data_IF_201360436249
#
_entry.id   IF_201360436249
#
_cell.length_a   1.000
_cell.length_b   1.000
_cell.length_c   1.000
_cell.angle_alpha   90.00
_cell.angle_beta   90.00
_cell.angle_gamma   90.00
#
_symmetry.space_group_name_H-M   'P 1'
#
loop_
_entity.id
_entity.type
_entity.pdbx_description
1 polymer ?
#
# COMPACT_ATOMS: atom_id res chain seq x y z
N UNK A 1 14.36 -19.99 32.65
CA UNK A 1 14.08 -18.80 32.49
C UNK A 1 14.76 -18.06 32.27
N UNK A 2 15.61 -17.54 31.08
CA UNK A 2 16.83 -16.41 30.97
C UNK A 2 16.34 -15.06 30.50
N UNK A 3 16.37 -14.62 31.87
CA UNK A 3 16.11 -12.79 32.06
C UNK A 3 16.64 -12.21 30.63
N UNK A 4 15.89 -12.01 29.96
CA UNK A 4 16.13 -10.90 28.71
C UNK A 4 15.95 -9.82 29.50
N UNK A 5 17.28 -9.12 29.38
CA UNK A 5 17.21 -7.33 29.55
C UNK A 5 16.14 -6.70 28.49
N UNK A 6 15.10 -6.22 28.98
CA UNK A 6 14.43 -5.13 28.34
C UNK A 6 14.82 -4.55 27.52
N UNK A 7 14.72 -4.86 25.80
CA UNK A 7 15.21 -4.22 24.65
C UNK A 7 15.33 -3.02 24.95
N UNK A 8 16.09 -2.06 24.30
CA UNK A 8 16.10 -0.85 24.67
C UNK A 8 14.78 -0.03 23.84
N UNK A 9 14.26 -1.09 23.30
CA UNK A 9 13.29 -0.36 22.10
C UNK A 9 11.55 -0.68 23.40
N UNK A 10 11.90 -1.67 24.45
CA UNK A 10 10.76 -2.11 24.86
C UNK A 10 10.47 -0.57 26.09
N UNK A 11 11.59 -0.35 26.30
CA UNK A 11 11.34 1.13 27.32
C UNK A 11 10.47 2.39 26.10
N UNK A 12 11.32 2.40 24.81
CA UNK A 12 10.06 3.63 24.42
C UNK A 12 8.63 2.97 24.25
N UNK A 13 8.27 1.94 23.32
CA UNK A 13 6.97 1.20 23.12
C UNK A 13 5.89 1.25 24.45
N UNK A 14 6.65 1.27 26.21
CA UNK A 14 6.19 1.11 27.47
C UNK A 14 5.87 3.05 27.65
N UNK A 15 6.43 3.79 27.10
CA UNK A 15 6.49 5.69 27.06
C UNK A 15 5.81 6.11 26.09
N UNK A 16 5.08 5.00 25.11
CA UNK A 16 3.95 5.81 24.36
C UNK A 16 2.73 6.37 25.37
N UNK A 17 2.11 7.50 25.18
CA UNK A 17 0.88 7.32 26.40
C UNK A 17 -0.85 7.12 25.04
N UNK A 18 -1.58 6.73 25.47
CA UNK A 18 -2.39 6.37 24.86
C UNK A 18 -3.22 7.83 24.53
N UNK A 19 -3.34 8.07 23.04
CA UNK A 19 -4.17 9.46 22.46
C UNK A 19 -3.20 10.46 21.90
N UNK A 20 -1.73 9.93 22.08
CA UNK A 20 -1.07 10.51 21.50
C UNK A 20 0.19 10.10 20.47
N UNK A 21 0.91 10.80 19.92
CA UNK A 21 1.75 10.41 18.99
C UNK A 21 3.13 9.47 19.45
N UNK A 22 3.63 8.77 18.63
CA UNK A 22 4.93 7.89 18.79
C UNK A 22 5.83 8.92 19.40
N UNK A 23 6.78 8.24 20.73
CA UNK A 23 8.25 8.91 21.47
C UNK A 23 9.17 8.90 19.96
N UNK A 24 9.68 10.03 19.96
CA UNK A 24 10.62 10.30 18.63
C UNK A 24 11.98 9.36 18.63
N UNK A 25 12.59 8.50 19.07
CA UNK A 25 13.17 7.33 19.30
C UNK A 25 12.68 6.02 18.42
N UNK A 26 11.03 6.10 17.98
CA UNK A 26 10.48 4.96 17.68
C UNK A 26 10.28 5.83 15.98
N UNK A 27 10.65 6.77 15.29
CA UNK A 27 10.78 7.25 14.32
C UNK A 27 12.47 7.30 13.46
N UNK A 28 13.18 7.62 14.51
CA UNK A 28 14.65 8.52 14.42
C UNK A 28 15.83 7.29 14.66
N UNK A 29 15.54 6.28 15.59
CA UNK A 29 16.49 5.56 15.54
C UNK A 29 16.54 4.36 14.63
N UNK A 30 18.03 4.01 14.56
CA UNK A 30 18.30 2.72 13.01
C UNK A 30 18.25 1.10 13.99
N UNK A 31 17.99 1.06 15.25
CA UNK A 31 17.76 0.05 15.67
C UNK A 31 16.25 -0.31 15.89
N UNK A 32 15.63 0.62 16.06
CA UNK A 32 13.61 0.39 15.26
C UNK A 32 13.57 0.39 13.90
N UNK A 33 14.15 0.92 13.42
CA UNK A 33 14.07 0.59 12.43
C UNK A 33 14.62 -0.63 11.81
N UNK A 34 15.30 -1.14 11.82
CA UNK A 34 15.74 -2.73 11.53
C UNK A 34 14.59 -3.36 12.26
N UNK A 35 14.10 -3.24 13.52
CA UNK A 35 13.41 -3.95 14.15
C UNK A 35 11.94 -4.05 13.49
N UNK A 36 11.22 -2.55 12.93
CA UNK A 36 10.47 -2.39 12.06
C UNK A 36 10.59 -3.59 10.64
N UNK A 37 11.61 -3.36 9.73
CA UNK A 37 11.78 -4.47 8.68
C UNK A 37 11.85 -5.76 8.96
N UNK A 38 12.41 -6.05 10.35
CA UNK A 38 11.66 -7.35 11.09
C UNK A 38 10.50 -7.76 11.38
N UNK A 39 9.95 -6.99 11.81
CA UNK A 39 8.32 -7.13 11.96
C UNK A 39 7.64 -6.72 11.46
N UNK A 40 7.10 -5.72 10.10
CA UNK A 40 6.23 -5.40 9.78
C UNK A 40 6.86 -5.68 7.92
N UNK A 41 7.83 -5.75 7.63
CA UNK A 41 8.65 -5.50 6.29
C UNK A 41 9.08 -7.33 5.99
N UNK A 42 8.72 -8.07 7.37
CA UNK A 42 8.35 -9.78 7.07
C UNK A 42 8.13 -10.63 7.37
N UNK A 43 7.57 -10.15 8.89
CA UNK A 43 6.20 -11.49 9.30
C UNK A 43 5.19 -10.92 8.69
N UNK A 44 4.74 -9.86 8.21
CA UNK A 44 3.52 -9.17 7.83
C UNK A 44 3.34 -9.09 6.42
N UNK A 45 1.92 -9.69 6.27
CA UNK A 45 1.58 -8.99 4.82
C UNK A 45 1.89 -7.96 4.09
N UNK A 46 2.56 -7.69 3.30
CA UNK A 46 3.34 -6.84 2.43
C UNK A 46 2.71 -6.52 0.52
N UNK A 47 1.88 -5.42 0.61
CA UNK A 47 1.25 -4.79 -0.38
C UNK A 47 2.51 -4.53 -1.63
N UNK A 48 3.04 -5.15 -2.55
CA UNK A 48 4.14 -4.88 -3.17
C UNK A 48 4.46 -4.64 -4.73
N UNK A 49 2.67 -5.03 -5.58
CA UNK A 49 2.21 -4.81 -6.50
C UNK A 49 1.42 -5.54 -7.01
N UNK A 50 1.16 -5.34 -8.83
CA UNK A 50 0.32 -6.12 -9.14
C UNK A 50 0.13 -6.32 -10.34
N UNK A 51 -1.28 -6.99 -10.67
CA UNK A 51 -1.83 -8.62 -11.47
C UNK A 51 -1.06 -7.57 -12.97
N UNK A 52 -1.78 -6.76 -13.15
CA UNK A 52 -1.46 -5.75 -14.18
C UNK A 52 0.44 -4.98 -14.68
N UNK A 53 0.96 -5.39 -13.25
CA UNK A 53 2.59 -5.58 -13.88
C UNK A 53 3.59 -6.30 -14.28
N UNK A 54 2.43 -7.60 -14.57
CA UNK A 54 2.76 -8.49 -15.15
C UNK A 54 1.72 -9.15 -15.92
N UNK A 55 1.31 -8.81 -17.10
CA UNK A 55 0.02 -8.88 -18.04
C UNK A 55 0.66 -10.09 -19.02
N UNK A 56 1.45 -10.28 -19.43
CA UNK A 56 1.71 -11.66 -20.20
C UNK A 56 2.97 -12.08 -19.83
N UNK A 57 2.74 -14.04 -20.22
CA UNK A 57 3.50 -14.79 -19.46
C UNK A 57 5.18 -14.09 -20.11
N UNK A 58 6.03 -14.29 -19.29
CA UNK A 58 7.86 -14.04 -19.33
C UNK A 58 8.45 -12.52 -18.63
N UNK A 59 7.03 -11.77 -18.23
CA UNK A 59 6.95 -10.33 -18.00
C UNK A 59 7.44 -10.69 -16.02
N UNK A 60 8.49 -9.63 -15.93
CA UNK A 60 9.10 -9.70 -14.36
C UNK A 60 9.61 -8.58 -14.27
N UNK A 61 9.14 -8.27 -12.57
CA UNK A 61 9.88 -7.17 -12.13
C UNK A 61 10.69 -7.88 -10.52
N UNK A 62 11.32 -6.56 -10.06
CA UNK A 62 12.26 -6.87 -8.96
C UNK A 62 11.60 -5.80 -8.11
N UNK A 63 11.23 -5.91 -6.97
CA UNK A 63 11.34 -4.91 -5.38
C UNK A 63 12.14 -5.48 -4.33
N UNK A 64 13.24 -4.52 -4.31
CA UNK A 64 13.68 -4.90 -2.32
C UNK A 64 13.18 -4.27 -1.44
N UNK A 65 13.15 -4.95 -0.77
CA UNK A 65 11.95 -4.44 0.86
C UNK A 65 13.04 -4.79 1.89
N UNK A 66 13.71 -3.91 2.57
CA UNK A 66 15.59 -3.39 3.21
C UNK A 66 16.62 -4.40 2.10
N UNK A 67 16.76 -5.74 3.26
CA UNK A 67 17.70 -6.56 2.48
C UNK A 67 17.30 -7.45 1.46
N UNK A 68 15.97 -7.75 1.54
CA UNK A 68 15.50 -9.13 0.55
C UNK A 68 15.13 -8.59 -0.73
N UNK A 69 15.40 -8.92 -1.83
CA UNK A 69 15.12 -8.86 -3.07
C UNK A 69 14.30 -9.91 -3.76
N UNK A 70 13.19 -9.57 -4.38
CA UNK A 70 11.88 -10.44 -4.98
C UNK A 70 12.00 -10.30 -6.46
N UNK A 71 11.77 -11.60 -7.39
CA UNK A 71 11.05 -11.49 -8.53
C UNK A 71 10.21 -12.01 -8.47
N UNK A 72 8.90 -11.06 -8.86
CA UNK A 72 7.60 -11.43 -8.97
C UNK A 72 7.86 -11.32 -11.08
N UNK A 73 6.87 -12.88 -11.15
CA UNK A 73 7.01 -13.08 -12.40
C UNK A 73 5.87 -13.64 -12.88
N UNK A 74 5.30 -13.53 -14.45
CA UNK A 74 4.13 -14.26 -14.83
C UNK A 74 4.46 -15.71 -15.29
N UNK A 75 4.52 -16.90 -15.06
CA UNK A 75 5.20 -18.33 -16.04
C UNK A 75 4.18 -17.92 -16.98
N UNK A 76 5.16 -19.67 -17.46
CA UNK A 76 4.71 -20.08 -19.18
C UNK A 76 2.82 -20.50 -18.92
N UNK A 77 2.54 -20.90 -17.95
CA UNK A 77 0.81 -21.68 -17.78
C UNK A 77 0.48 -20.21 -16.92
N UNK A 78 0.35 -19.11 -16.73
CA UNK A 78 -0.24 -17.99 -16.45
C UNK A 78 -0.09 -17.13 -15.01
N UNK A 79 0.66 -17.55 -14.29
CA UNK A 79 0.35 -18.27 -12.68
C UNK A 79 1.34 -16.81 -12.74
N UNK A 80 1.25 -16.42 -11.57
CA UNK A 80 2.05 -15.28 -10.64
C UNK A 80 3.13 -16.33 -10.01
N UNK A 81 4.33 -15.65 -9.80
CA UNK A 81 5.18 -16.47 -9.07
C UNK A 81 5.99 -14.92 -8.54
N UNK A 82 6.44 -15.50 -6.72
CA UNK A 82 7.12 -14.71 -6.55
C UNK A 82 8.58 -15.65 -5.80
N UNK A 83 9.51 -15.31 -6.33
CA UNK A 83 10.82 -16.05 -5.99
C UNK A 83 11.82 -14.91 -5.38
N UNK A 84 12.82 -15.44 -4.23
CA UNK A 84 13.78 -14.93 -3.89
C UNK A 84 14.90 -14.35 -5.23
N UNK A 85 15.29 -12.96 -5.03
CA UNK A 85 16.36 -12.72 -6.13
C UNK A 85 17.43 -13.09 -6.03
N UNK A 86 17.77 -14.26 -5.60
CA UNK A 86 19.36 -14.69 -5.15
C UNK A 86 19.27 -16.25 -5.96
N UNK A 87 20.68 -16.40 -6.84
CA UNK A 87 21.33 -17.35 -7.58
C UNK A 87 21.55 -18.84 -5.87
N UNK A 88 20.93 -20.08 -6.23
CA UNK A 88 21.36 -20.82 -5.36
C UNK A 88 22.36 -21.21 -5.04
N UNK A 89 23.59 -20.97 -6.83
CA UNK A 89 25.24 -20.70 -6.37
C UNK A 89 25.25 -20.78 -5.14
N UNK A 90 26.03 -19.17 -5.37
CA UNK A 90 26.81 -18.50 -4.35
C UNK A 90 26.21 -17.32 -4.74
N UNK A 91 25.16 -17.00 -4.53
CA UNK A 91 24.26 -15.86 -4.22
C UNK A 91 24.17 -14.42 -4.75
N UNK A 92 24.75 -14.69 -5.88
CA UNK A 92 24.43 -13.28 -7.28
C UNK A 92 22.70 -13.25 -7.33
N UNK A 93 22.53 -11.93 -7.61
CA UNK A 93 20.98 -11.05 -8.01
C UNK A 93 21.11 -12.27 -9.52
N UNK A 94 19.89 -12.38 -10.02
CA UNK A 94 19.27 -12.82 -11.19
C UNK A 94 19.11 -11.92 -12.08
N UNK A 95 18.27 -11.13 -11.68
CA UNK A 95 17.71 -10.06 -12.22
C UNK A 95 18.14 -8.23 -11.34
N UNK A 96 18.10 -7.52 -12.42
CA UNK A 96 18.20 -6.27 -11.56
C UNK A 96 16.82 -5.86 -11.81
N UNK A 97 16.75 -4.59 -10.58
CA UNK A 97 15.27 -4.04 -10.13
C UNK A 97 15.12 -3.36 -11.33
N UNK A 98 13.68 -3.39 -11.72
CA UNK A 98 12.80 -2.65 -11.97
C UNK A 98 11.64 -3.84 -13.15
N UNK A 99 11.74 -3.43 -14.28
CA UNK A 99 10.53 -4.46 -15.13
C UNK A 99 11.71 -4.62 -16.68
N UNK A 100 11.82 -6.28 -16.65
CA UNK A 100 11.89 -6.76 -17.70
C UNK A 100 11.26 -7.86 -18.20
N UNK A 101 11.88 -9.20 -19.60
CA UNK A 101 10.93 -9.77 -19.97
C UNK A 101 12.09 -10.86 -20.21
N UNK A 102 11.46 -12.17 -19.74
CA UNK A 102 12.12 -13.16 -19.85
C UNK A 102 11.78 -14.53 -20.34
N UNK A 103 12.61 -15.19 -20.72
CA UNK A 103 11.78 -17.03 -21.18
C UNK A 103 12.63 -17.62 -20.02
N UNK A 104 13.38 -17.35 -19.30
CA UNK A 104 14.25 -18.27 -18.37
C UNK A 104 14.70 -17.21 -17.39
N UNK A 105 14.96 -17.39 -16.00
CA UNK A 105 15.76 -17.10 -15.01
C UNK A 105 17.23 -17.28 -15.50
N UNK A 106 18.22 -16.57 -15.75
CA UNK A 106 19.69 -17.31 -16.17
C UNK A 106 20.39 -15.95 -14.99
N UNK A 107 21.53 -16.74 -14.55
CA UNK A 107 22.20 -16.33 -13.42
C UNK A 107 23.39 -15.58 -14.28
N UNK A 108 23.69 -14.23 -13.98
CA UNK A 108 24.48 -13.54 -15.01
C UNK A 108 26.08 -13.92 -14.28
N UNK A 109 26.36 -14.60 -13.28
CA UNK A 109 27.48 -15.37 -12.77
C UNK A 109 28.09 -16.25 -13.60
N UNK A 110 27.57 -17.27 -13.34
CA UNK A 110 27.54 -18.50 -13.96
C UNK A 110 26.88 -19.45 -14.96
N UNK A 111 25.67 -18.77 -14.97
CA UNK A 111 24.48 -19.30 -15.89
C UNK A 111 24.15 -20.36 -15.52
N UNK A 112 23.72 -20.73 -14.07
CA UNK A 112 22.64 -21.31 -13.88
C UNK A 112 21.17 -20.83 -13.85
N UNK A 113 20.92 -21.78 -14.84
CA UNK A 113 19.29 -21.44 -15.43
C UNK A 113 18.16 -21.85 -14.83
N UNK A 114 17.29 -21.19 -14.54
CA UNK A 114 16.11 -21.51 -13.76
C UNK A 114 14.51 -21.23 -14.60
N UNK A 115 13.74 -22.24 -14.27
CA UNK A 115 12.67 -22.14 -14.75
C UNK A 115 12.14 -20.96 -14.52
N UNK A 116 10.91 -20.48 -14.84
CA UNK A 116 9.88 -19.26 -14.30
C UNK A 116 9.22 -19.67 -13.01
N UNK A 117 9.03 -20.92 -13.05
CA UNK A 117 8.43 -21.67 -11.91
C UNK A 117 9.57 -21.51 -10.61
N UNK A 118 10.54 -21.32 -10.66
CA UNK A 118 12.15 -21.54 -10.35
C UNK A 118 12.89 -22.49 -9.71
N UNK A 119 12.26 -23.82 -10.32
CA UNK A 119 12.92 -24.85 -10.38
C UNK A 119 14.38 -25.11 -11.64
N UNK A 120 15.69 -25.26 -11.37
CA UNK A 120 16.94 -25.70 -11.63
C UNK A 120 16.98 -26.34 -12.71
N UNK A 121 17.03 -25.81 -14.18
CA UNK A 121 16.91 -26.52 -15.47
C UNK A 121 18.55 -26.91 -15.70
N UNK A 122 19.03 -25.91 -15.53
CA UNK A 122 20.56 -26.14 -16.00
C UNK A 122 21.15 -25.49 -15.09
N UNK A 123 22.79 -26.44 -15.12
CA UNK A 123 23.53 -26.25 -14.03
C UNK A 123 25.45 -26.63 -15.09
N UNK A 124 25.76 -25.43 -15.45
CA UNK A 124 27.40 -26.27 -15.95
C UNK A 124 28.49 -26.93 -14.81
N UNK A 125 29.10 -28.03 -15.69
CA UNK A 125 30.16 -28.36 -15.11
C UNK A 125 30.21 -28.97 -13.18
N UNK A 126 28.88 -29.53 -12.88
CA UNK A 126 28.08 -29.69 -11.57
C UNK A 126 28.78 -30.94 -11.03
N UNK A 127 29.05 -31.86 -12.33
CA UNK A 127 29.28 -33.94 -12.05
C UNK A 127 27.77 -34.47 -12.65
N UNK A 128 28.09 -35.55 -12.62
CA UNK A 128 26.63 -36.01 -13.32
C UNK A 128 25.82 -36.85 -11.90
N UNK A 129 26.39 -36.60 -10.56
CA UNK A 129 26.12 -37.00 -8.65
C UNK A 129 25.15 -35.31 -8.75
N UNK A 130 25.42 -34.25 -9.46
CA UNK A 130 24.49 -33.10 -8.94
C UNK A 130 22.94 -33.14 -8.44
N UNK A 131 22.50 -33.87 -7.73
CA UNK A 131 21.67 -33.09 -7.54
C UNK A 131 20.61 -31.41 -7.46
N UNK A 132 19.70 -31.55 -8.46
CA UNK A 132 19.33 -30.05 -8.87
C UNK A 132 18.17 -30.05 -7.78
N UNK A 133 17.35 -30.75 -7.40
CA UNK A 133 16.00 -30.85 -6.78
C UNK A 133 15.86 -30.06 -6.07
N UNK A 134 16.82 -30.08 -5.06
CA UNK A 134 17.41 -29.19 -3.81
C UNK A 134 18.16 -27.88 -4.07
N UNK A 135 18.14 -27.60 -5.26
CA UNK A 135 18.60 -25.98 -5.52
C UNK A 135 18.02 -25.22 -6.81
N UNK A 136 16.67 -25.61 -6.71
CA UNK A 136 15.64 -24.30 -7.44
C UNK A 136 15.44 -22.85 -6.35
N UNK A 137 15.20 -21.45 -7.07
CA UNK A 137 15.14 -20.63 -6.34
C UNK A 137 14.01 -20.89 -5.36
N UNK A 138 14.31 -20.41 -4.13
CA UNK A 138 13.44 -20.25 -2.76
C UNK A 138 11.99 -19.69 -3.09
N UNK A 139 10.87 -19.98 -3.10
CA UNK A 139 9.72 -18.90 -3.38
C UNK A 139 9.44 -18.52 -2.08
N UNK A 140 8.59 -17.58 -2.37
CA UNK A 140 7.68 -16.84 -1.21
C UNK A 140 6.56 -16.74 -1.02
N UNK A 141 5.97 -16.92 0.05
CA UNK A 141 4.22 -16.89 -0.01
C UNK A 141 3.95 -15.51 -0.39
N UNK A 142 2.85 -15.88 -0.87
CA UNK A 142 2.07 -14.63 -1.84
C UNK A 142 0.26 -14.75 -1.83
N UNK A 143 -0.19 -13.94 -1.83
CA UNK A 143 -1.62 -13.87 -2.70
C UNK A 143 -1.64 -12.98 -3.26
N UNK A 144 -2.60 -13.00 -4.21
CA UNK A 144 -3.20 -12.19 -5.06
C UNK A 144 -4.73 -11.51 -4.79
N UNK A 145 -4.80 -10.72 -4.24
CA UNK A 145 -6.41 -10.11 -3.87
C UNK A 145 -6.82 -9.27 -4.14
N UNK A 146 -7.76 -9.30 -5.50
CA UNK A 146 -8.72 -8.19 -6.30
C UNK A 146 -7.93 -7.48 -6.69
N UNK A 147 -6.22 -8.50 -7.60
CA UNK A 147 -5.47 -8.29 -8.28
C UNK A 147 -3.96 -7.19 -7.29
N UNK A 148 -4.39 -6.76 -6.27
CA UNK A 148 -3.40 -6.49 -5.33
C UNK A 148 -2.23 -7.26 -5.07
N UNK A 149 -1.21 -7.87 -4.74
CA UNK A 149 -0.19 -8.69 -4.99
C UNK A 149 0.54 -8.11 -3.08
N UNK A 150 0.29 -9.25 -2.41
CA UNK A 150 0.44 -9.23 -1.41
C UNK A 150 1.28 -10.49 -0.99
N UNK A 151 2.80 -10.17 -0.12
CA UNK A 151 3.94 -10.76 0.17
C UNK A 151 3.85 -11.35 1.60
N UNK A 152 4.36 -12.50 2.44
CA UNK A 152 5.09 -12.72 4.06
C UNK A 152 6.40 -13.56 3.51
N UNK A 153 7.36 -12.97 4.24
CA UNK A 153 8.33 -13.47 4.09
C UNK A 153 8.95 -14.16 5.06
N UNK A 154 7.96 -14.69 6.19
CA UNK A 154 7.80 -15.60 7.59
C UNK A 154 7.48 -16.79 7.06
N UNK A 155 7.83 -17.79 8.05
CA UNK A 155 7.66 -19.30 7.60
C UNK A 155 6.37 -19.41 7.99
N UNK A 156 5.63 -18.51 8.67
CA UNK A 156 4.49 -18.71 9.87
C UNK A 156 3.97 -17.47 9.22
N UNK A 157 3.17 -17.24 7.71
CA UNK A 157 2.40 -16.20 7.58
C UNK A 157 1.28 -15.72 8.42
N UNK A 158 0.39 -14.63 8.46
CA UNK A 158 -0.62 -14.62 9.84
C UNK A 158 -1.80 -15.24 8.83
N UNK A 159 -2.43 -15.83 9.50
CA UNK A 159 -3.60 -16.43 8.70
C UNK A 159 -5.02 -15.57 8.76
N UNK A 160 -5.29 -14.47 9.47
CA UNK A 160 -6.03 -13.36 9.77
C UNK A 160 -5.98 -12.46 8.22
N UNK A 161 -5.75 -12.83 6.85
CA UNK A 161 -5.38 -12.11 6.02
C UNK A 161 -6.59 -12.45 5.00
N UNK A 162 -7.01 -13.61 5.32
CA UNK A 162 -8.32 -14.09 4.95
C UNK A 162 -9.38 -13.07 5.32
N UNK A 163 -9.49 -12.53 6.21
CA UNK A 163 -10.11 -11.08 6.55
C UNK A 163 -10.57 -10.46 5.19
N UNK A 164 -9.19 -9.92 5.26
CA UNK A 164 -8.51 -9.24 3.78
C UNK A 164 -9.36 -9.73 2.47
N UNK A 165 -8.96 -11.15 2.47
CA UNK A 165 -9.28 -11.69 0.75
C UNK A 165 -10.38 -11.73 0.75
N UNK A 166 -11.64 -12.28 1.76
CA UNK A 166 -12.58 -12.42 1.67
C UNK A 166 -13.42 -11.05 1.48
N UNK A 167 -13.08 -10.00 1.88
CA UNK A 167 -13.68 -8.68 1.64
C UNK A 167 -13.35 -7.95 0.60
N UNK A 168 -12.37 -8.13 -0.02
CA UNK A 168 -11.62 -7.46 -0.88
C UNK A 168 -12.04 -8.24 -2.40
N UNK A 169 -11.96 -9.61 -2.12
CA UNK A 169 -12.28 -9.78 -3.42
C UNK A 169 -13.53 -9.96 -4.07
N UNK A 170 -14.84 -9.45 -3.44
CA UNK A 170 -16.04 -9.50 -3.37
C UNK A 170 -15.93 -7.65 -4.01
N UNK A 171 -15.14 -7.02 -3.53
CA UNK A 171 -15.03 -5.08 -3.91
C UNK A 171 -14.77 -5.02 -5.03
N UNK A 172 -13.73 -5.69 -5.19
CA UNK A 172 -12.45 -5.42 -6.39
C UNK A 172 -12.53 -6.36 -7.55
N UNK A 173 -13.34 -7.32 -7.49
CA UNK A 173 -13.95 -8.46 -8.59
C UNK A 173 -14.29 -7.05 -10.05
N UNK A 174 -15.13 -6.34 -9.42
CA UNK A 174 -15.57 -5.42 -10.71
C UNK A 174 -14.40 -4.62 -11.66
N UNK A 175 -13.30 -4.05 -10.69
CA UNK A 175 -12.96 -3.05 -11.17
C UNK A 175 -11.72 -4.17 -12.30
N UNK A 176 -11.39 -5.90 -12.31
CA UNK A 176 -10.73 -6.58 -13.14
C UNK A 176 -9.53 -5.83 -13.31
N UNK A 177 -8.37 -5.76 -12.02
CA UNK A 177 -7.02 -5.30 -12.23
C UNK A 177 -6.09 -6.37 -13.10
N UNK A 178 -6.29 -7.18 -13.09
CA UNK A 178 -5.16 -7.70 -14.25
C UNK A 178 -5.62 -7.44 -15.47
N UNK A 179 -6.90 -6.83 -16.28
CA UNK A 179 -6.90 -6.51 -17.35
C UNK A 179 -6.83 -5.07 -17.02
N UNK A 180 -6.29 -4.68 -16.42
CA UNK A 180 -5.83 -3.08 -16.43
C UNK A 180 -4.73 -2.96 -16.90
N UNK A 181 -3.94 -1.81 -17.26
CA UNK A 181 -2.98 -1.43 -17.60
C UNK A 181 -1.76 0.14 -16.64
N UNK A 182 -1.04 -0.30 -16.22
CA UNK A 182 -0.48 1.01 -15.49
C UNK A 182 -0.18 2.32 -17.28
N UNK A 183 -1.18 3.07 -16.62
CA UNK A 183 -0.86 4.22 -17.64
C UNK A 183 0.15 5.23 -17.02
N UNK A 184 0.23 5.69 -15.47
CA UNK A 184 1.19 6.14 -14.86
C UNK A 184 1.64 5.50 -13.96
N UNK A 185 3.80 5.58 -13.64
CA UNK A 185 3.81 5.53 -12.50
C UNK A 185 5.16 6.41 -11.50
N UNK A 186 4.74 7.01 -10.83
CA UNK A 186 5.61 7.93 -9.82
C UNK A 186 6.60 7.39 -9.29
N UNK A 187 7.65 7.57 -8.18
CA UNK A 187 8.45 6.97 -7.72
C UNK A 187 8.81 8.16 -6.45
N UNK A 188 8.69 8.80 -5.17
CA UNK A 188 8.45 9.57 -4.59
C UNK A 188 9.53 9.33 -3.48
N UNK A 189 10.88 9.75 -2.97
CA UNK A 189 11.12 9.67 -1.58
C UNK A 189 11.50 10.74 -0.86
N UNK A 190 10.19 10.30 0.27
CA UNK A 190 10.22 11.42 1.42
C UNK A 190 11.51 11.37 2.34
N UNK A 191 11.71 12.28 3.09
CA UNK A 191 12.32 12.51 3.88
C UNK A 191 11.97 12.58 4.95
N UNK A 192 11.27 11.31 5.46
CA UNK A 192 10.46 10.77 6.76
C UNK A 192 10.46 9.06 7.17
N UNK A 193 10.42 8.95 8.34
CA UNK A 193 9.90 7.37 8.48
C UNK A 193 9.00 7.09 7.99
N UNK A 194 9.10 5.63 7.67
CA UNK A 194 7.56 4.87 6.51
C UNK A 194 6.37 5.27 7.73
N UNK A 195 6.38 5.28 8.90
CA UNK A 195 5.38 5.53 10.55
C UNK A 195 4.59 6.86 10.08
N UNK A 196 5.18 7.65 9.73
CA UNK A 196 4.65 9.44 9.41
C UNK A 196 4.25 9.15 8.27
N UNK A 197 4.84 8.80 7.48
CA UNK A 197 4.09 8.09 6.10
C UNK A 197 2.57 8.15 6.06
N UNK A 198 2.56 6.95 6.70
CA UNK A 198 1.31 6.20 7.15
C UNK A 198 0.48 6.97 8.15
N UNK A 199 0.55 7.70 8.94
CA UNK A 199 -0.13 8.39 9.92
C UNK A 199 -0.87 9.57 9.14
N UNK A 200 0.30 10.14 8.21
CA UNK A 200 -0.21 11.43 7.44
C UNK A 200 -1.38 11.49 6.35
N UNK A 201 -1.46 9.77 6.08
CA UNK A 201 -2.07 8.87 4.84
C UNK A 201 -3.48 8.95 5.69
N UNK A 202 -3.81 8.32 7.31
CA UNK A 202 -4.88 7.90 7.80
C UNK A 202 -5.50 9.02 8.28
N UNK A 203 -5.32 10.43 8.12
CA UNK A 203 -6.48 11.44 8.93
C UNK A 203 -6.26 12.04 7.53
N UNK A 204 -7.63 13.14 7.61
CA UNK A 204 -7.70 14.67 6.73
C UNK A 204 -8.10 16.09 7.32
N UNK A 205 -7.32 16.02 8.71
CA UNK A 205 -7.46 17.07 9.52
C UNK A 205 -6.25 18.25 8.55
N UNK A 206 -5.33 17.70 8.00
CA UNK A 206 -4.27 18.87 7.17
C UNK A 206 -4.89 19.31 5.69
N UNK A 207 -5.61 18.24 5.23
CA UNK A 207 -6.04 18.33 3.83
C UNK A 207 -7.11 19.41 3.21
N UNK A 208 -7.35 20.51 4.48
CA UNK A 208 -8.59 21.48 3.85
C UNK A 208 -7.27 22.90 3.45
N UNK A 209 -6.54 23.06 4.52
CA UNK A 209 -5.16 23.91 4.49
C UNK A 209 -4.44 23.16 3.37
N UNK A 210 -3.79 22.22 2.81
CA UNK A 210 -2.73 21.72 2.06
C UNK A 210 -3.09 21.02 0.89
N UNK A 211 -4.11 20.42 0.48
CA UNK A 211 -5.02 20.18 -0.80
C UNK A 211 -5.66 20.46 -1.26
N UNK A 212 -5.98 22.08 -2.05
CA UNK A 212 -6.90 22.53 -2.37
C UNK A 212 -7.08 21.81 -3.66
N UNK A 213 -6.47 20.94 -4.84
CA UNK A 213 -6.81 19.75 -5.38
C UNK A 213 -7.38 18.81 -5.88
N UNK A 214 -7.17 18.20 -4.44
CA UNK A 214 -8.00 16.94 -3.86
C UNK A 214 -9.23 17.42 -2.84
N UNK A 215 -9.40 18.74 -2.33
CA UNK A 215 -10.61 18.77 -1.93
C UNK A 215 -11.76 19.01 -2.79
N UNK A 216 -11.25 19.58 -4.05
CA UNK A 216 -12.29 19.33 -5.03
C UNK A 216 -13.43 18.06 -4.91
N UNK A 217 -12.42 16.77 -4.90
CA UNK A 217 -13.32 15.55 -5.32
C UNK A 217 -13.61 14.69 -3.70
N UNK A 218 -12.04 14.77 -2.71
CA UNK A 218 -11.98 13.96 -1.69
C UNK A 218 -12.92 15.10 -0.13
N UNK A 219 -13.44 14.40 0.74
CA UNK A 219 -14.50 15.20 1.62
C UNK A 219 -13.61 14.87 3.20
N UNK A 220 -13.43 15.93 3.67
CA UNK A 220 -12.53 16.22 4.99
C UNK A 220 -13.31 15.12 6.17
N UNK A 221 -15.02 15.48 5.92
CA UNK A 221 -16.12 15.08 7.17
C UNK A 221 -15.63 13.78 7.16
N UNK A 222 -15.41 12.83 6.09
CA UNK A 222 -15.22 11.22 5.98
C UNK A 222 -14.26 10.72 6.97
N UNK A 223 -13.94 11.72 7.57
CA UNK A 223 -12.41 10.97 8.29
C UNK A 223 -12.74 12.08 9.23
N UNK A 224 -14.00 12.63 9.82
CA UNK A 224 -13.80 13.26 11.12
C UNK A 224 -13.82 14.13 11.36
N UNK A 225 -14.61 15.05 12.35
CA UNK A 225 -14.67 16.43 12.92
C UNK A 225 -15.10 16.80 14.22
N UNK A 226 -14.81 17.92 14.58
CA UNK A 226 -15.52 18.36 15.93
C UNK A 226 -16.74 19.28 16.03
N UNK A 227 -18.11 18.40 16.38
CA UNK A 227 -19.56 19.12 16.09
C UNK A 227 -19.53 19.83 17.05
N UNK A 228 -18.98 20.81 17.85
CA UNK A 228 -19.51 21.61 18.68
C UNK A 228 -18.73 22.66 18.39
N UNK A 229 -17.58 22.84 17.31
CA UNK A 229 -16.82 23.91 16.75
C UNK A 229 -17.35 24.72 15.40
N UNK A 230 -18.40 23.68 14.92
CA UNK A 230 -18.90 23.90 13.03
C UNK A 230 -19.61 25.38 13.83
N UNK A 231 -19.52 26.12 12.24
CA UNK A 231 -20.45 27.27 12.59
C UNK A 231 -21.72 26.46 12.25
N UNK A 232 -23.15 27.52 12.14
CA UNK A 232 -24.28 26.29 11.56
C UNK A 232 -24.26 26.36 10.49
N UNK A 233 -23.34 27.70 9.23
CA UNK A 233 -23.56 26.64 7.91
C UNK A 233 -22.64 25.81 7.76
N UNK A 234 -20.97 25.31 8.29
CA UNK A 234 -20.24 24.33 8.17
C UNK A 234 -21.70 23.40 8.99
N UNK A 235 -22.06 22.55 9.63
CA UNK A 235 -22.78 22.42 10.59
C UNK A 235 -24.20 21.36 9.48
N UNK A 236 -24.65 22.59 8.78
CA UNK A 236 -25.32 21.99 7.68
C UNK A 236 -25.11 21.59 6.40
N UNK A 237 -23.97 22.17 6.00
CA UNK A 237 -23.62 21.22 5.26
C UNK A 237 -22.72 19.84 5.62
N UNK A 238 -22.20 19.65 6.62
CA UNK A 238 -22.25 18.14 7.37
C UNK A 238 -23.33 17.34 7.21
N UNK A 239 -24.79 17.99 7.97
CA UNK A 239 -25.59 17.23 8.36
C UNK A 239 -26.28 16.67 6.14
N UNK A 240 -25.98 17.26 5.35
CA UNK A 240 -26.52 17.35 4.06
C UNK A 240 -25.31 16.38 3.36
N UNK A 241 -24.09 16.74 3.94
CA UNK A 241 -23.16 15.38 3.01
C UNK A 241 -23.51 13.93 4.14
N UNK A 242 -23.61 13.88 5.24
CA UNK A 242 -24.29 12.73 5.73
C UNK A 242 -25.12 11.85 5.17
N UNK A 243 -26.28 13.01 4.71
CA UNK A 243 -27.29 12.23 4.33
C UNK A 243 -27.04 12.24 2.83
N UNK A 244 -26.49 12.76 1.78
CA UNK A 244 -26.13 12.17 0.66
C UNK A 244 -25.34 10.73 0.72
N UNK A 245 -24.70 10.75 1.53
CA UNK A 245 -23.18 9.64 1.78
C UNK A 245 -24.38 8.22 1.90
N UNK A 246 -25.56 8.44 2.86
CA UNK A 246 -26.12 7.26 3.29
C UNK A 246 -27.39 7.12 1.74
N UNK A 247 -27.33 7.72 1.50
CA UNK A 247 -28.42 7.70 -0.10
C UNK A 247 -27.34 7.32 -1.09
N UNK A 248 -26.15 7.52 -1.31
CA UNK A 248 -25.39 6.76 -2.36
C UNK A 248 -25.05 5.53 -1.73
N UNK A 249 -25.01 5.30 -0.31
CA UNK A 249 -24.22 3.74 0.25
C UNK A 249 -25.32 2.66 -0.19
N UNK A 250 -26.75 3.19 -0.09
CA UNK A 250 -27.77 2.48 -0.50
C UNK A 250 -27.79 1.75 -1.70
N UNK A 251 -27.76 2.86 -2.13
CA UNK A 251 -28.03 3.36 -4.16
C UNK A 251 -27.19 1.84 -4.70
N UNK A 252 -25.66 2.21 -3.90
CA UNK A 252 -24.33 1.56 -4.64
C UNK A 252 -24.75 -0.12 -4.37
N UNK A 253 -25.27 -0.14 -2.93
CA UNK A 253 -25.30 -1.54 -2.70
C UNK A 253 -26.49 -2.17 -2.99
N UNK A 254 -27.81 -1.31 -3.74
CA UNK A 254 -28.60 -2.13 -4.60
C UNK A 254 -27.89 -2.51 -6.09
N UNK A 255 -27.05 -1.70 -6.48
CA UNK A 255 -26.43 -1.77 -7.79
C UNK A 255 -25.55 -3.18 -7.44
N UNK A 256 -25.55 -3.56 -6.38
CA UNK A 256 -24.31 -4.66 -6.19
C UNK A 256 -22.99 -4.73 -5.91
N UNK A 257 -22.69 -3.21 -5.47
CA UNK A 257 -21.23 -2.63 -5.02
C UNK A 257 -20.81 -2.48 -3.35
N UNK A 258 -20.22 -3.81 -2.74
CA UNK A 258 -20.74 -3.39 -1.29
C UNK A 258 -19.71 -1.93 -0.74
N UNK A 259 -20.25 -1.34 0.37
CA UNK A 259 -19.95 0.02 0.22
C UNK A 259 -19.24 0.19 1.83
N UNK A 260 -20.37 -0.04 2.36
CA UNK A 260 -20.34 0.03 4.25
C UNK A 260 -18.39 0.06 4.41
N UNK A 261 -18.32 0.56 5.23
CA UNK A 261 -16.62 0.51 6.21
C UNK A 261 -16.64 -1.08 6.88
N UNK A 262 -15.81 -1.55 6.33
CA UNK A 262 -15.08 -3.05 7.26
C UNK A 262 -13.69 -2.22 7.81
N UNK A 263 -13.33 -2.94 8.81
CA UNK A 263 -12.46 -2.28 9.82
C UNK A 263 -11.72 -3.44 10.41
N UNK A 264 -10.48 -3.80 10.47
CA UNK A 264 -9.67 -4.86 11.55
C UNK A 264 -8.44 -3.83 11.53
N UNK A 265 -8.07 -2.94 12.51
CA UNK A 265 -7.28 -2.23 13.03
C UNK A 265 -6.44 -2.27 14.09
N UNK A 266 -7.07 -2.77 15.43
CA UNK A 266 -6.26 -3.26 16.89
C UNK A 266 -6.52 -4.50 16.48
N UNK A 267 -5.46 -5.55 17.40
CA UNK A 267 -6.25 -6.77 18.01
C UNK A 267 -5.72 -7.76 16.93
N UNK A 268 -4.98 -7.39 16.08
CA UNK A 268 -4.91 -7.81 14.67
C UNK A 268 -3.63 -8.34 14.21
N UNK A 269 -3.23 -9.29 13.11
CA UNK A 269 -2.12 -9.01 12.39
C UNK A 269 -2.26 -8.20 11.20
N UNK A 270 -2.88 -8.52 10.63
CA UNK A 270 -3.33 -8.07 9.19
C UNK A 270 -4.48 -6.97 9.39
N UNK A 271 -3.86 -5.68 9.35
CA UNK A 271 -4.64 -4.20 9.35
C UNK A 271 -4.72 -4.04 8.19
N UNK A 272 -6.07 -3.37 8.47
CA UNK A 272 -6.90 -2.97 6.88
C UNK A 272 -7.83 -1.98 7.53
N UNK A 273 -8.44 -1.04 6.72
CA UNK A 273 -9.48 -0.58 6.26
C UNK A 273 -9.82 -0.50 4.89
N UNK A 274 -11.47 -0.81 4.46
CA UNK A 274 -12.23 -0.41 3.43
C UNK A 274 -13.10 0.56 3.26
N UNK A 275 -14.06 1.05 2.74
CA UNK A 275 -15.23 1.85 2.30
C UNK A 275 -15.31 2.32 1.24
N UNK A 276 -16.21 2.30 0.50
CA UNK A 276 -16.14 2.81 -0.55
C UNK A 276 -17.21 4.68 -0.06
N UNK A 277 -16.23 5.77 -0.56
CA UNK A 277 -16.01 7.10 -0.13
C UNK A 277 -17.08 7.62 -1.18
N UNK A 278 -17.85 9.04 -1.29
CA UNK A 278 -18.59 9.35 -2.07
C UNK A 278 -17.47 10.68 -2.38
N UNK A 279 -17.65 10.76 -3.47
CA UNK A 279 -16.82 11.62 -4.20
C UNK A 279 -17.62 12.84 -4.28
N UNK A 280 -16.89 14.61 -4.04
CA UNK A 280 -17.82 15.51 -3.88
C UNK A 280 -17.73 16.28 -5.59
N UNK A 281 -18.08 17.51 -5.76
CA UNK A 281 -18.25 17.70 -7.30
C UNK A 281 -19.13 16.98 -7.86
N UNK A 282 -18.73 16.93 -9.63
CA UNK A 282 -19.48 15.94 -10.41
C UNK A 282 -19.82 14.60 -9.96
N UNK A 283 -18.57 14.31 -8.99
CA UNK A 283 -19.10 12.52 -8.09
C UNK A 283 -18.44 11.35 -9.22
N UNK A 284 -17.43 11.85 -9.81
CA UNK A 284 -17.56 10.54 -10.78
C UNK A 284 -15.56 10.24 -10.58
N UNK A 285 -14.80 10.82 -9.79
CA UNK A 285 -13.46 10.84 -9.91
C UNK A 285 -12.66 11.99 -9.11
N UNK A 286 -11.56 11.63 -8.88
CA UNK A 286 -10.63 12.08 -8.02
C UNK A 286 -9.86 13.00 -9.26
N UNK A 287 -10.29 14.62 -9.89
CA UNK A 287 -9.57 15.08 -11.01
C UNK A 287 -10.09 16.78 -10.29
N UNK A 288 -9.37 17.82 -11.39
CA UNK A 288 -9.54 18.75 -10.79
C UNK A 288 -11.05 19.46 -11.23
N UNK A 289 -11.85 18.91 -12.12
CA UNK A 289 -13.18 18.93 -12.06
C UNK A 289 -14.25 17.90 -11.41
N UNK A 290 -13.79 17.25 -10.87
CA UNK A 290 -14.00 15.94 -9.99
C UNK A 290 -15.00 15.02 -11.42
N UNK A 291 -15.00 14.89 -12.74
CA UNK A 291 -14.91 14.44 -13.91
C UNK A 291 -14.53 13.09 -13.83
N UNK A 292 -14.67 11.77 -14.65
CA UNK A 292 -13.48 10.82 -15.21
C UNK A 292 -13.05 11.23 -15.75
N UNK A 293 -11.45 10.79 -15.33
CA UNK A 293 -10.78 10.68 -16.46
C UNK A 293 -10.55 10.02 -17.20
N UNK A 294 -10.95 8.88 -17.38
CA UNK A 294 -11.09 8.05 -18.44
C UNK A 294 -12.65 8.31 -19.13
N UNK A 295 -12.52 8.14 -20.01
CA UNK A 295 -13.64 8.03 -20.94
C UNK A 295 -14.12 6.48 -20.97
N UNK A 296 -13.28 5.15 -20.93
CA UNK A 296 -12.99 3.76 -20.97
C UNK A 296 -13.29 3.73 -19.72
N UNK A 297 -14.33 3.01 -19.09
CA UNK A 297 -14.53 2.58 -17.59
C UNK A 297 -13.46 1.50 -17.27
N UNK A 298 -13.13 1.09 -15.74
CA UNK A 298 -12.03 0.59 -15.31
C UNK A 298 -12.67 -1.20 -15.43
N UNK A 299 -12.09 -2.05 -15.52
CA UNK A 299 -12.99 -3.21 -15.76
C UNK A 299 -14.24 -3.76 -16.52
N UNK A 300 -15.04 -4.35 -15.45
CA UNK A 300 -16.48 -4.13 -16.05
C UNK A 300 -17.48 -3.19 -15.63
N UNK A 301 -17.13 -2.18 -14.76
CA UNK A 301 -17.75 -0.93 -14.52
C UNK A 301 -18.73 -0.18 -15.27
N UNK A 302 -19.88 0.00 -15.03
CA UNK A 302 -20.95 0.25 -16.17
C UNK A 302 -21.83 1.75 -15.65
N UNK A 303 -20.58 2.48 -15.11
CA UNK A 303 -21.19 3.99 -14.46
C UNK A 303 -19.67 4.31 -13.26
N UNK A 304 -19.38 6.29 -13.51
CA UNK A 304 -18.70 6.92 -13.23
C UNK A 304 -18.77 7.39 -12.04
N UNK A 305 -20.01 7.44 -11.47
CA UNK A 305 -20.70 8.15 -10.16
C UNK A 305 -20.56 7.15 -9.26
N UNK A 306 -19.79 5.96 -8.84
CA UNK A 306 -19.58 4.77 -8.16
C UNK A 306 -18.59 5.18 -7.00
N UNK A 307 -18.16 6.19 -6.60
CA UNK A 307 -17.28 6.77 -5.61
C UNK A 307 -15.67 6.38 -5.49
N UNK A 308 -15.07 6.52 -4.45
CA UNK A 308 -13.97 5.71 -4.49
C UNK A 308 -14.05 4.52 -3.50
N UNK A 309 -14.02 3.32 -3.48
CA UNK A 309 -13.72 1.92 -2.89
C UNK A 309 -12.07 2.45 -2.12
N UNK A 310 -11.88 3.14 -1.16
CA UNK A 310 -10.80 3.47 -0.53
C UNK A 310 -10.57 1.96 -0.13
N UNK A 311 -9.24 1.57 -0.03
CA UNK A 311 -8.56 0.55 0.92
C UNK A 311 -8.03 1.08 0.98
N UNK A 312 -6.75 0.56 2.41
CA UNK A 312 -5.12 0.55 2.93
C UNK A 312 -5.27 -0.55 4.34
N UNK A 313 -3.86 -0.59 4.14
CA UNK A 313 -3.32 -1.14 4.90
C UNK A 313 -1.72 -0.62 5.80
N UNK A 314 -1.01 -1.68 6.14
CA UNK A 314 0.02 -1.23 6.88
C UNK A 314 1.33 -0.50 5.94
N UNK A 315 1.11 -0.91 4.60
CA UNK A 315 2.34 -0.23 3.96
C UNK A 315 1.69 0.44 2.78
N UNK A 316 0.37 0.09 2.48
CA UNK A 316 -0.32 1.04 0.66
C UNK A 316 -1.67 1.50 1.25
N UNK A 317 -2.36 2.17 0.61
CA UNK A 317 -3.67 2.80 0.20
C UNK A 317 -3.79 3.08 -1.12
N UNK A 318 -5.24 3.17 -1.52
CA UNK A 318 -6.02 2.79 -2.62
C UNK A 318 -7.09 3.14 -2.81
N UNK A 319 -7.39 3.59 -4.28
CA UNK A 319 -8.50 4.18 -4.81
C UNK A 319 -8.61 3.25 -5.65
N UNK A 320 -10.16 3.23 -5.55
CA UNK A 320 -10.75 2.94 -7.40
C UNK A 320 -11.70 3.14 -7.47
N UNK A 321 -11.94 4.31 -8.24
CA UNK A 321 -13.29 4.89 -9.18
C UNK A 321 -13.59 4.01 -10.52
N UNK A 322 -14.75 4.59 -10.60
CA UNK A 322 -15.46 3.58 -12.05
C UNK A 322 -14.59 3.68 -13.21
N UNK A 323 -13.70 4.78 -13.53
CA UNK A 323 -12.79 5.19 -14.62
C UNK A 323 -11.25 4.51 -14.61
N UNK A 324 -10.93 4.92 -13.15
CA UNK A 324 -9.59 4.71 -13.14
C UNK A 324 -9.24 4.09 -11.58
N UNK A 325 -7.88 3.51 -11.53
CA UNK A 325 -7.38 3.26 -9.90
C UNK A 325 -6.45 3.94 -9.35
N UNK A 326 -5.90 4.19 -8.50
CA UNK A 326 -4.48 4.96 -8.09
C UNK A 326 -4.06 4.15 -6.83
N UNK A 327 -3.41 3.16 -6.83
CA UNK A 327 -2.24 2.37 -6.15
C UNK A 327 -1.32 3.19 -5.54
N UNK A 328 -1.02 3.44 -3.99
CA UNK A 328 0.18 3.74 -3.32
C UNK A 328 1.05 2.67 -2.55
N UNK A 329 1.52 2.68 -2.90
CA UNK A 329 2.62 1.19 -1.86
C UNK A 329 4.26 2.45 -1.44
N UNK A 330 4.01 1.96 -0.41
CA UNK A 330 4.78 2.53 0.69
C UNK A 330 6.25 1.33 1.12
N UNK A 331 7.39 1.51 0.97
CA UNK A 331 8.69 1.29 0.79
C UNK A 331 9.35 1.58 2.01
N UNK A 332 10.28 1.01 3.46
CA UNK A 332 11.02 1.86 4.08
C UNK A 332 12.34 1.61 3.37
N UNK A 333 12.97 2.37 3.32
CA UNK A 333 14.49 2.62 2.62
C UNK A 333 15.45 2.59 4.21
N UNK A 334 15.12 3.84 5.07
CA UNK A 334 15.89 3.83 6.04
C UNK A 334 14.72 4.45 7.49
N UNK A 335 15.58 4.80 8.69
CA UNK A 335 14.84 5.35 9.40
C UNK A 335 14.00 7.19 8.97
N UNK A 336 15.25 7.59 8.09
CA UNK A 336 14.35 8.21 8.06
C UNK A 336 14.15 9.04 6.58
N UNK A 337 13.92 7.81 5.98
CA UNK A 337 13.53 7.66 4.12
C UNK A 337 12.38 6.43 4.06
N UNK A 338 11.67 6.90 3.06
CA UNK A 338 10.61 5.84 2.63
C UNK A 338 10.54 5.95 1.67
N UNK A 339 9.93 5.06 0.51
CA UNK A 339 9.47 5.66 -1.32
C UNK A 339 8.04 5.26 -0.96
N UNK A 340 7.44 6.30 -1.21
CA UNK A 340 6.04 6.13 -1.94
C UNK A 340 6.28 5.90 -3.89
N UNK A 341 5.30 4.77 -4.04
CA UNK A 341 5.55 4.35 -5.38
C UNK A 341 3.53 4.49 -5.61
N UNK A 342 3.56 5.31 -6.51
CA UNK A 342 1.74 5.99 -7.13
C UNK A 342 1.70 5.20 -8.12
N UNK A 343 0.59 4.46 -8.94
CA UNK A 343 0.43 3.86 -10.23
C UNK A 343 -1.12 3.88 -10.36
N UNK A 344 -0.96 4.86 -11.41
CA UNK A 344 -2.25 5.12 -12.18
C UNK A 344 -2.91 4.16 -12.95
N UNK A 345 -3.91 3.30 -12.85
CA UNK A 345 -4.47 2.10 -13.71
C UNK A 345 -5.62 2.62 -14.19
N UNK A 346 -5.51 2.63 -15.76
CA UNK A 346 -6.81 2.55 -16.45
C UNK A 346 -7.09 0.92 -17.02
N UNK A 347 -8.33 1.05 -18.04
CA UNK A 347 -8.64 -0.23 -18.47
C UNK A 347 -7.39 -0.41 -19.60
N UNK A 348 -6.58 -1.98 -19.80
CA UNK A 348 -5.82 -2.45 -20.67
C UNK A 348 -6.16 -1.65 -22.09
N UNK A 349 -7.03 -1.62 -22.86
CA UNK A 349 -7.36 -1.10 -24.20
C UNK A 349 -7.65 0.34 -23.88
N UNK A 350 -8.01 0.86 -23.12
CA UNK A 350 -7.55 2.28 -23.14
C UNK A 350 -6.76 3.43 -23.78
N UNK A 351 -6.75 4.48 -24.93
CA UNK A 351 -5.90 4.69 -25.65
C UNK A 351 -5.55 6.06 -25.00
N UNK A 352 -4.35 6.67 -24.99
CA UNK A 352 -3.87 7.96 -24.40
C UNK A 352 -3.64 9.27 -25.56
N UNK A 353 -4.77 10.38 -25.17
CA UNK A 353 -5.40 11.39 -26.36
C UNK A 353 -6.54 10.53 -27.02
N UNK A 354 -7.27 9.99 -26.27
CA UNK A 354 -8.31 10.08 -26.85
C UNK A 354 -9.45 9.43 -25.66
N UNK A 355 -9.18 8.39 -24.91
CA UNK A 355 -10.04 7.63 -24.04
C UNK A 355 -9.42 8.47 -22.63
N UNK A 356 -8.26 8.94 -22.40
CA UNK A 356 -7.85 10.13 -21.70
C UNK A 356 -6.75 10.49 -21.72
N UNK A 357 -6.71 11.84 -20.85
CA UNK A 357 -5.23 12.77 -20.68
C UNK A 357 -4.89 12.66 -19.81
N UNK A 358 -3.18 12.56 -20.23
CA UNK A 358 -2.45 12.04 -18.80
C UNK A 358 -1.99 13.20 -18.10
N UNK A 359 -2.33 14.53 -18.03
CA UNK A 359 -2.60 15.71 -17.22
C UNK A 359 -3.47 15.51 -16.25
N UNK A 360 -4.84 15.39 -16.36
CA UNK A 360 -6.22 15.07 -16.11
C UNK A 360 -6.32 14.32 -15.32
N UNK A 361 -5.55 12.99 -15.47
CA UNK A 361 -5.59 11.61 -15.00
C UNK A 361 -4.59 11.48 -13.36
N UNK A 362 -3.24 12.53 -13.85
CA UNK A 362 -2.13 12.41 -12.69
C UNK A 362 -2.34 13.38 -11.88
N UNK A 363 -2.79 14.53 -12.19
CA UNK A 363 -2.22 15.99 -12.01
C UNK A 363 -2.85 15.84 -10.13
N UNK A 364 -3.78 15.97 -9.56
CA UNK A 364 -4.55 15.57 -8.42
C UNK A 364 -3.67 14.97 -7.16
N UNK A 365 -3.09 13.90 -7.82
CA UNK A 365 -2.53 12.94 -7.07
C UNK A 365 -0.57 13.44 -7.24
N UNK A 366 -0.20 13.38 -8.41
CA UNK A 366 1.16 13.80 -8.04
C UNK A 366 1.24 15.44 -7.13
N UNK A 367 0.46 16.24 -7.21
CA UNK A 367 0.32 17.12 -6.45
C UNK A 367 0.19 17.01 -5.20
N UNK A 368 -0.85 15.97 -5.08
CA UNK A 368 -0.65 15.78 -2.83
C UNK A 368 -0.12 15.21 -2.71
N UNK A 369 0.94 13.95 -3.79
CA UNK A 369 2.05 13.26 -3.15
C UNK A 369 3.40 14.15 -2.70
N UNK A 370 3.57 15.24 -3.67
CA UNK A 370 4.11 16.15 -3.29
C UNK A 370 4.12 17.05 -2.05
N UNK A 371 2.95 17.62 -2.16
CA UNK A 371 2.48 18.11 -0.77
C UNK A 371 2.86 17.42 0.51
N UNK A 372 2.25 16.32 0.54
CA UNK A 372 2.23 14.88 1.35
C UNK A 372 3.75 14.68 2.13
N UNK A 373 4.82 14.86 0.92
CA UNK A 373 6.10 14.58 1.31
C UNK A 373 6.76 15.77 1.65
N UNK A 374 6.52 17.14 1.33
CA UNK A 374 6.79 17.95 2.34
C UNK A 374 6.10 18.15 3.64
N UNK A 375 5.12 17.27 3.91
CA UNK A 375 4.75 17.71 5.35
C UNK A 375 5.12 16.92 6.29
N UNK A 376 5.66 15.57 5.99
CA UNK A 376 6.33 14.32 6.64
C UNK A 376 7.75 14.65 6.50
N UNK A 377 8.14 14.91 5.57
CA UNK A 377 9.58 15.36 5.92
C UNK A 377 9.77 16.74 7.09
N UNK A 378 8.90 17.79 7.14
CA UNK A 378 8.93 18.70 8.23
C UNK A 378 8.75 18.12 9.40
N UNK A 379 7.55 16.99 9.70
CA UNK A 379 7.28 16.28 10.81
C UNK A 379 8.79 15.29 11.27
N UNK A 380 8.68 15.13 10.02
CA UNK A 380 9.95 14.21 10.43
C UNK A 380 11.43 14.65 11.37
N UNK A 381 11.56 16.21 10.24
CA UNK A 381 12.82 16.82 11.10
C UNK A 381 12.38 17.72 12.36
N UNK A 382 10.80 17.87 12.62
CA UNK A 382 10.51 17.86 14.12
C UNK A 382 10.72 16.93 14.94
N UNK A 383 10.46 15.55 14.81
CA UNK A 383 10.83 14.14 15.69
C UNK A 383 12.13 14.44 15.58
N UNK A 384 12.93 14.77 15.20
CA UNK A 384 14.54 14.71 15.65
C UNK A 384 15.07 15.80 16.57
N UNK A 385 14.55 16.90 16.65
CA UNK A 385 14.78 17.73 17.93
C UNK A 385 14.51 17.65 19.12
N UNK A 386 15.40 17.52 19.63
CA UNK A 386 15.30 17.22 21.37
C UNK A 386 14.07 18.19 22.13
N UNK A 387 13.87 19.10 21.90
CA UNK A 387 12.81 19.55 22.17
C UNK A 387 11.17 18.47 21.67
N UNK A 388 11.28 17.92 20.86
CA UNK A 388 9.69 17.07 20.41
C UNK A 388 9.43 16.26 21.58
N UNK A 389 8.02 16.53 21.60
CA UNK A 389 7.29 15.40 22.96
C UNK A 389 6.33 14.67 22.20
N UNK A 390 6.08 13.88 22.69
CA UNK A 390 4.29 13.10 21.71
C UNK A 390 3.25 13.91 22.07
N UNK A 391 2.36 14.74 21.61
CA UNK A 391 1.30 15.75 21.36
C UNK A 391 -0.06 14.53 21.27
N UNK A 392 -0.97 14.97 21.93
CA UNK A 392 -2.16 14.57 21.55
C UNK A 392 -2.84 14.44 20.50
N UNK A 393 -3.43 13.67 19.67
CA UNK A 393 -4.03 13.12 18.40
C UNK A 393 -5.59 13.78 18.83
N UNK A 394 -6.06 14.42 17.37
CA UNK A 394 -7.52 14.91 17.91
C UNK A 394 -8.34 13.45 18.08
N UNK A 395 -9.22 13.99 18.79
CA UNK A 395 -10.18 12.87 19.36
C UNK A 395 -11.04 12.32 17.97
N UNK A 396 -11.53 13.34 17.53
CA UNK A 396 -12.32 13.94 16.06
C UNK A 396 -11.70 13.16 14.90
N UNK A 397 -10.79 13.83 14.37
CA UNK A 397 -10.07 13.23 13.23
C UNK A 397 -9.25 12.47 13.48
N UNK A 398 -7.99 12.34 14.27
CA UNK A 398 -6.87 11.57 13.99
C UNK A 398 -7.58 10.50 14.71
N UNK A 399 -8.84 9.49 15.09
CA UNK A 399 -9.02 8.32 16.06
C UNK A 399 -7.82 7.07 15.19
N UNK A 400 -7.97 7.03 14.05
CA UNK A 400 -7.10 5.82 13.13
C UNK A 400 -5.68 5.96 13.09
N UNK A 401 -5.00 7.41 13.68
CA UNK A 401 -4.06 7.12 14.01
C UNK A 401 -3.22 6.73 15.33
N UNK A 402 -4.04 6.89 16.53
CA UNK A 402 -4.15 6.42 17.66
C UNK A 402 -4.36 4.84 18.06
N UNK A 403 -5.07 4.10 16.69
CA UNK A 403 -5.22 2.48 16.47
C UNK A 403 -4.02 2.36 15.71
N UNK A 404 -4.02 3.33 14.98
CA UNK A 404 -2.46 2.38 14.37
C UNK A 404 -1.45 2.71 15.26
N UNK A 405 -1.14 3.25 15.87
CA UNK A 405 0.06 4.05 17.08
C UNK A 405 -0.52 2.11 18.08
N UNK A 406 -1.55 2.10 18.16
CA UNK A 406 -1.84 0.72 18.96
C UNK A 406 -1.30 -0.32 18.57
N UNK A 407 -1.65 -0.74 17.24
CA UNK A 407 -1.93 -2.06 16.89
C UNK A 407 0.08 -2.08 16.48
N UNK A 408 1.04 -0.79 16.32
CA UNK A 408 2.28 -0.83 15.45
C UNK A 408 3.24 -1.75 17.45
N UNK A 409 2.56 -0.60 18.08
CA UNK A 409 3.17 -1.27 19.58
C UNK A 409 3.04 -2.92 19.98
N UNK A 410 1.72 -3.16 19.77
CA UNK A 410 1.20 -4.47 19.93
C UNK A 410 1.54 -5.63 18.96
N UNK A 411 1.88 -5.60 17.61
CA UNK A 411 2.24 -5.89 17.01
C UNK A 411 4.06 -6.32 17.16
N UNK A 412 5.01 -5.33 17.69
CA UNK A 412 6.42 -5.09 18.11
C UNK A 412 6.51 -6.08 19.57
N UNK A 413 5.32 -6.00 20.61
CA UNK A 413 5.77 -7.00 21.28
C UNK A 413 5.60 -7.91 21.17
N UNK A 414 4.53 -8.42 20.40
CA UNK A 414 4.18 -10.03 20.12
C UNK A 414 5.46 -10.35 19.10
N UNK A 415 6.07 -9.67 19.15
CA UNK A 415 7.67 -10.29 17.90
C UNK A 415 8.87 -9.74 19.04
N UNK A 416 8.47 -9.38 20.57
CA UNK A 416 9.25 -9.61 21.57
C UNK A 416 10.36 -8.41 21.48
N UNK A 417 9.81 -7.15 21.29
CA UNK A 417 10.55 -6.09 21.40
C UNK A 417 10.29 -5.35 22.64
#
# INVERSE_FOLDING_TARGET
MLNRLPSSISALLDSRSEGHSLPAGLYTREDVFEADIEVFFHKHWICVGLDCDLPEPGDATVIDIGKTSLILLRDDDGEIRVLHNVCRHRGSRLLDPGKTIVSKLVCPYHTWTYELTGELSYAPHMGKEFDKDCRGLKPVTFKSIGGLIYVCLSDNPPDDIAVLEQTMTERLAPYDIRNAKVAHQTDVIEDGNWKLTMENNRECYHCSANHPELCVSFVDLDFGFDPETLSPEDRAQAEEHFRLYEERTRAWEADGFPSAAVEQLTDCATNFRTQRLIISGAGESQTHDATAASSRLLGQMTRKDLGDTHLWGHNSWNHFMGDHAVVAIVIPLSAGKTLVRTKWLVHKDAVEGVDYDLDKLTDVWVQTTDQDADLVARSHAGTLDPAYQPGPYSRFSETNLDKFAAWYIDRMRAHGY
#
